data_IF_875423626076
#
_entry.id   IF_875423626076
#
_cell.length_a   1.000
_cell.length_b   1.000
_cell.length_c   1.000
_cell.angle_alpha   90.00
_cell.angle_beta   90.00
_cell.angle_gamma   90.00
#
_symmetry.space_group_name_H-M   'P 1'
#
loop_
_entity.id
_entity.type
_entity.pdbx_description
1 polymer ?
#
# COMPACT_ATOMS: atom_id res chain seq x y z
N UNK A 1 45.52 -21.09 55.88
CA UNK A 1 44.33 -20.66 55.90
C UNK A 1 43.55 -19.65 55.29
N UNK A 2 44.30 -18.77 54.90
CA UNK A 2 43.68 -17.52 53.74
C UNK A 2 43.63 -18.25 52.63
N UNK A 3 44.41 -19.17 52.05
CA UNK A 3 43.83 -19.45 50.48
C UNK A 3 42.61 -20.41 50.60
N UNK A 4 41.78 -21.26 51.37
CA UNK A 4 40.76 -21.62 51.45
C UNK A 4 39.59 -20.81 51.57
N UNK A 5 39.66 -19.65 52.20
CA UNK A 5 38.29 -18.99 52.20
C UNK A 5 37.78 -18.06 50.95
N UNK A 6 39.54 -17.53 49.87
CA UNK A 6 38.81 -16.92 48.83
C UNK A 6 37.94 -17.74 47.86
N UNK A 7 38.46 -19.42 47.89
CA UNK A 7 37.65 -20.33 46.89
C UNK A 7 36.70 -20.02 47.52
N UNK A 8 35.79 -20.31 48.50
CA UNK A 8 34.61 -20.69 48.80
C UNK A 8 33.82 -19.60 48.71
N UNK A 9 34.37 -18.10 48.54
CA UNK A 9 33.58 -16.99 48.17
C UNK A 9 33.83 -16.69 46.74
N UNK A 10 34.22 -17.31 45.84
CA UNK A 10 34.10 -17.10 44.18
C UNK A 10 33.36 -18.18 43.95
N UNK A 11 33.26 -19.40 44.49
CA UNK A 11 32.12 -20.38 44.71
C UNK A 11 30.81 -19.83 44.54
N UNK A 12 30.30 -19.34 46.12
CA UNK A 12 29.30 -18.67 46.42
C UNK A 12 28.40 -17.40 45.31
N UNK A 13 29.71 -16.72 44.69
CA UNK A 13 29.40 -15.57 43.96
C UNK A 13 28.85 -16.05 42.20
N UNK A 14 29.89 -16.97 41.78
CA UNK A 14 29.40 -17.63 40.78
C UNK A 14 27.97 -18.37 40.86
N UNK A 15 27.74 -18.80 41.94
CA UNK A 15 26.19 -19.73 42.07
C UNK A 15 25.47 -18.75 41.99
N UNK A 16 25.41 -17.55 43.04
CA UNK A 16 24.25 -16.31 42.60
C UNK A 16 24.31 -15.59 41.20
N UNK A 17 25.20 -15.33 40.40
CA UNK A 17 25.12 -14.70 39.08
C UNK A 17 24.54 -16.01 37.91
N UNK A 18 24.75 -17.15 38.56
CA UNK A 18 24.07 -18.49 37.44
C UNK A 18 22.21 -18.05 37.71
N UNK A 19 22.00 -17.98 39.28
CA UNK A 19 20.65 -18.25 39.29
C UNK A 19 19.50 -16.99 38.46
N UNK A 20 20.71 -15.54 38.89
CA UNK A 20 20.12 -14.27 38.30
C UNK A 20 19.71 -14.21 36.46
N UNK A 21 20.40 -15.11 35.90
CA UNK A 21 20.25 -15.31 35.12
C UNK A 21 19.46 -16.27 34.12
N UNK A 22 18.72 -16.91 34.96
CA UNK A 22 17.68 -18.28 34.78
C UNK A 22 16.45 -17.43 35.19
N UNK A 23 15.94 -16.40 35.52
CA UNK A 23 14.53 -16.09 35.56
C UNK A 23 14.39 -15.14 34.41
N UNK A 24 14.36 -15.91 33.35
CA UNK A 24 13.96 -15.80 32.24
C UNK A 24 12.51 -16.04 32.52
N UNK A 25 11.47 -14.80 32.75
CA UNK A 25 10.29 -14.50 32.80
C UNK A 25 9.77 -15.15 32.10
N UNK A 26 8.90 -16.71 31.54
CA UNK A 26 8.27 -17.10 30.92
C UNK A 26 6.24 -16.66 31.57
N UNK A 27 6.82 -14.80 31.61
CA UNK A 27 5.47 -14.52 31.84
C UNK A 27 4.08 -14.74 30.91
N UNK A 28 3.32 -16.32 30.87
CA UNK A 28 2.57 -16.63 30.21
C UNK A 28 1.60 -15.32 29.88
N UNK A 29 1.88 -14.92 28.19
CA UNK A 29 1.43 -14.09 27.28
C UNK A 29 -0.59 -14.45 27.70
N UNK A 30 -0.79 -13.71 28.31
CA UNK A 30 -2.84 -13.49 28.81
C UNK A 30 -2.86 -13.66 27.62
N UNK A 31 -4.00 -14.66 27.36
CA UNK A 31 -4.53 -15.07 25.99
C UNK A 31 -5.53 -13.57 25.68
N UNK A 32 -5.46 -13.41 24.51
CA UNK A 32 -6.03 -12.30 23.79
C UNK A 32 -7.43 -12.28 23.80
N UNK A 33 -8.41 -11.30 24.57
CA UNK A 33 -9.79 -11.07 24.95
C UNK A 33 -10.38 -10.46 23.46
N UNK A 34 -10.86 -11.73 22.58
CA UNK A 34 -11.40 -11.25 21.27
C UNK A 34 -12.75 -10.44 21.40
N UNK A 35 -13.43 -10.42 22.35
CA UNK A 35 -14.74 -10.12 22.79
C UNK A 35 -14.28 -8.26 23.18
N UNK A 36 -13.38 -8.51 24.28
CA UNK A 36 -13.10 -6.59 24.33
C UNK A 36 -12.08 -6.08 23.16
N UNK A 37 -11.29 -6.87 22.40
CA UNK A 37 -10.67 -6.35 20.89
C UNK A 37 -12.07 -5.79 20.17
N UNK A 38 -12.63 -6.83 19.65
CA UNK A 38 -13.91 -6.71 19.01
C UNK A 38 -14.67 -5.31 19.31
N UNK A 39 -15.26 -5.32 20.37
CA UNK A 39 -15.86 -4.04 20.72
C UNK A 39 -15.33 -2.59 20.74
N UNK A 40 -13.97 -2.44 21.18
CA UNK A 40 -13.05 -1.30 21.33
C UNK A 40 -13.03 -1.14 19.58
N UNK A 41 -12.38 -2.37 18.97
CA UNK A 41 -12.13 -1.92 17.34
C UNK A 41 -13.64 -1.82 16.40
N UNK A 42 -15.15 -2.17 17.26
CA UNK A 42 -16.23 -1.56 16.81
C UNK A 42 -16.59 -0.11 17.13
N UNK A 43 -16.38 0.10 18.78
CA UNK A 43 -16.40 1.38 18.89
C UNK A 43 -15.61 2.35 18.07
N UNK A 44 -13.98 2.33 17.56
CA UNK A 44 -13.45 3.14 16.97
C UNK A 44 -13.85 3.36 15.56
N UNK A 45 -14.29 2.23 15.04
CA UNK A 45 -15.39 2.48 13.51
C UNK A 45 -16.23 3.39 13.75
N UNK A 46 -16.83 2.96 14.74
CA UNK A 46 -18.29 3.73 14.69
C UNK A 46 -18.25 5.41 15.08
N UNK A 47 -16.89 5.88 15.85
CA UNK A 47 -16.42 7.23 15.97
C UNK A 47 -16.05 7.76 14.78
N UNK A 48 -15.89 7.27 13.61
CA UNK A 48 -15.27 7.90 12.50
C UNK A 48 -15.98 7.99 11.57
N UNK A 49 -16.94 6.92 11.52
CA UNK A 49 -17.90 6.15 10.08
C UNK A 49 -19.37 6.75 10.81
N UNK A 50 -20.52 6.73 9.96
CA UNK A 50 -21.67 6.54 9.96
C UNK A 50 -22.30 5.22 9.34
N UNK A 51 -23.07 4.60 9.59
CA UNK A 51 -23.56 3.91 8.83
C UNK A 51 -24.69 3.95 7.50
N UNK A 52 -24.78 4.80 7.33
CA UNK A 52 -25.77 5.74 6.42
C UNK A 52 -24.72 6.51 5.44
N UNK A 53 -23.84 6.53 5.25
CA UNK A 53 -23.27 7.39 4.35
C UNK A 53 -21.61 5.88 4.23
N UNK A 54 -21.18 6.67 3.30
CA UNK A 54 -20.13 5.94 2.43
C UNK A 54 -19.20 5.97 3.81
N UNK A 55 -18.48 4.52 3.76
CA UNK A 55 -17.77 3.81 4.47
C UNK A 55 -16.44 3.04 4.43
N UNK A 56 -16.08 2.73 5.46
CA UNK A 56 -14.79 0.93 5.23
C UNK A 56 -15.29 -0.23 5.19
N UNK A 57 -14.57 -0.59 5.05
CA UNK A 57 -14.41 -2.38 5.40
C UNK A 57 -12.95 -2.73 5.94
N UNK A 58 -12.75 -2.87 7.63
CA UNK A 58 -11.51 -3.41 8.07
C UNK A 58 -11.59 -4.77 8.55
N UNK A 59 -10.26 -5.64 8.20
CA UNK A 59 -10.08 -6.62 8.21
C UNK A 59 -8.50 -6.48 9.34
N UNK A 60 -8.51 -7.31 10.08
CA UNK A 60 -7.35 -7.30 10.74
C UNK A 60 -7.08 -9.51 11.13
N UNK A 61 -6.02 -9.40 10.53
CA UNK A 61 -5.23 -10.93 10.71
C UNK A 61 -4.35 -11.30 11.54
N UNK A 62 -4.37 -12.14 12.09
CA UNK A 62 -3.43 -12.56 13.05
C UNK A 62 -3.05 -14.13 12.57
N UNK A 63 -1.72 -14.70 12.46
CA UNK A 63 -1.13 -15.95 11.61
C UNK A 63 -1.57 -16.08 10.61
N UNK A 64 -2.63 -14.96 9.50
CA UNK A 64 -2.89 -15.54 7.90
C UNK A 64 -4.57 -15.47 8.74
N UNK A 65 -4.66 -15.72 9.52
CA UNK A 65 -6.36 -15.90 9.84
C UNK A 65 -7.34 -14.21 10.16
N UNK A 66 -8.46 -13.94 10.08
CA UNK A 66 -9.25 -12.87 10.02
C UNK A 66 -9.19 -12.96 11.70
N UNK A 67 -8.89 -11.79 12.74
CA UNK A 67 -9.67 -12.40 13.67
C UNK A 67 -10.59 -10.70 13.97
N UNK A 68 -10.66 -9.68 13.34
CA UNK A 68 -12.00 -8.79 13.25
C UNK A 68 -11.98 -8.84 11.36
N UNK A 69 -12.84 -8.81 11.32
CA UNK A 69 -13.62 -8.65 9.79
C UNK A 69 -15.19 -8.15 9.98
N UNK A 70 -15.16 -6.73 9.91
CA UNK A 70 -16.33 -5.74 9.31
C UNK A 70 -16.13 -5.00 8.83
N UNK A 71 -17.48 -4.33 7.83
CA UNK A 71 -17.86 -3.05 7.16
C UNK A 71 -18.67 -2.64 8.26
N UNK A 72 -18.56 -1.15 8.18
CA UNK A 72 -19.47 0.09 8.33
C UNK A 72 -19.74 1.00 6.80
N UNK A 73 -21.01 1.43 6.96
CA UNK A 73 -21.21 2.79 5.95
C UNK A 73 -21.78 2.04 4.50
N UNK A 74 -21.86 2.54 3.81
CA UNK A 74 -22.91 2.26 2.40
C UNK A 74 -21.36 2.07 0.88
N UNK A 75 -21.86 0.95 0.47
CA UNK A 75 -21.30 0.94 -0.95
C UNK A 75 -21.38 1.91 -2.01
N UNK A 76 -22.56 1.70 -2.18
CA UNK A 76 -23.16 2.45 -3.27
C UNK A 76 -24.33 3.17 -2.75
N UNK A 77 -24.67 4.34 -2.52
CA UNK A 77 -25.45 5.48 -2.15
C UNK A 77 -26.86 5.28 -2.58
N UNK A 78 -26.56 4.54 -4.61
CA UNK A 78 -27.94 4.62 -5.20
C UNK A 78 -28.62 3.71 -4.93
N UNK A 79 -27.84 2.42 -4.73
CA UNK A 79 -28.64 0.67 -4.34
C UNK A 79 -28.85 0.81 -2.89
N UNK A 80 -27.78 1.64 -2.08
CA UNK A 80 -27.75 1.31 -0.46
C UNK A 80 -27.15 0.37 0.15
N UNK A 81 -26.63 -0.37 -1.03
CA UNK A 81 -25.60 -1.89 -0.94
C UNK A 81 -24.73 -1.43 0.57
N UNK A 82 -24.34 -2.26 1.17
CA UNK A 82 -23.95 -2.59 2.91
C UNK A 82 -22.27 -2.61 2.02
N UNK A 83 -21.25 -1.85 2.84
CA UNK A 83 -20.22 -2.38 2.85
C UNK A 83 -20.05 -3.64 3.32
N UNK A 84 -19.27 -4.74 3.15
CA UNK A 84 -18.73 -5.88 4.19
C UNK A 84 -17.09 -6.40 3.81
N UNK A 85 -16.55 -7.41 4.15
CA UNK A 85 -14.87 -7.79 3.71
C UNK A 85 -15.14 -8.51 2.24
N UNK A 86 -16.49 -8.81 1.66
CA UNK A 86 -16.54 -8.82 0.09
C UNK A 86 -16.66 -7.76 -0.81
N UNK A 87 -17.14 -6.30 -0.62
CA UNK A 87 -17.02 -5.17 -1.34
C UNK A 87 -15.46 -4.76 -1.75
N UNK A 88 -15.68 -4.78 -3.15
CA UNK A 88 -14.40 -4.40 -3.52
C UNK A 88 -14.38 -2.96 -3.79
N UNK A 89 -13.25 -2.56 -3.53
CA UNK A 89 -12.37 -1.38 -3.65
C UNK A 89 -11.61 -0.87 -4.36
N UNK A 90 -11.23 0.39 -5.26
CA UNK A 90 -10.44 0.56 -5.38
C UNK A 90 -8.85 1.15 -4.52
N UNK A 91 -8.09 0.07 -4.32
CA UNK A 91 -7.10 -0.43 -3.71
C UNK A 91 -5.75 0.79 -3.78
N UNK A 92 -6.08 1.28 -5.13
CA UNK A 92 -5.33 2.99 -5.79
C UNK A 92 -3.49 2.09 -5.78
N UNK A 93 -3.01 2.88 -5.19
CA UNK A 93 -1.36 3.04 -5.29
C UNK A 93 -0.95 1.48 -4.53
N UNK A 94 -1.55 1.21 -3.73
CA UNK A 94 -1.23 -0.37 -3.12
C UNK A 94 -0.91 -1.52 -4.23
N UNK A 95 -1.56 -1.20 -5.36
CA UNK A 95 -1.45 -1.50 -6.78
C UNK A 95 -0.19 -1.84 -7.16
N UNK A 96 0.44 -1.06 -6.78
CA UNK A 96 2.20 -1.05 -7.04
C UNK A 96 3.09 -2.23 -6.43
N UNK A 97 2.41 -2.91 -5.43
CA UNK A 97 3.19 -4.29 -4.95
C UNK A 97 2.97 -4.83 -5.76
N UNK A 98 1.78 -5.16 -6.31
CA UNK A 98 1.47 -6.16 -7.73
C UNK A 98 2.03 -6.07 -8.48
N UNK A 99 2.68 -4.89 -8.71
CA UNK A 99 3.76 -4.77 -10.13
C UNK A 99 4.61 -4.68 -10.06
N UNK A 100 5.47 -4.43 -8.43
CA UNK A 100 6.55 -4.98 -8.25
C UNK A 100 7.14 -6.24 -7.91
N UNK A 101 5.70 -7.04 -7.23
CA UNK A 101 5.51 -8.31 -7.44
C UNK A 101 5.97 -9.89 -8.85
N UNK A 102 5.51 -8.50 -9.51
CA UNK A 102 5.62 -9.35 -11.12
C UNK A 102 6.77 -8.78 -11.59
N UNK A 103 7.39 -7.98 -11.17
CA UNK A 103 8.74 -7.43 -11.89
C UNK A 103 9.73 -8.69 -11.14
N UNK A 104 10.02 -8.90 -9.81
CA UNK A 104 10.68 -10.05 -9.11
C UNK A 104 10.38 -11.31 -9.63
N UNK A 105 9.03 -11.33 -10.50
CA UNK A 105 8.67 -12.61 -10.82
C UNK A 105 9.07 -12.67 -12.45
N UNK A 106 9.39 -11.80 -12.92
CA UNK A 106 9.58 -12.02 -14.09
C UNK A 106 11.10 -12.15 -14.46
N UNK A 107 11.71 -11.50 -13.17
CA UNK A 107 13.39 -11.65 -12.74
C UNK A 107 14.21 -13.59 -12.50
N UNK A 108 12.49 -13.83 -11.93
CA UNK A 108 12.80 -15.53 -11.40
C UNK A 108 13.28 -15.90 -12.87
N UNK A 109 11.77 -15.53 -13.70
CA UNK A 109 11.66 -16.34 -15.01
C UNK A 109 12.91 -16.25 -16.11
N UNK A 110 14.22 -15.05 -15.83
CA UNK A 110 15.08 -14.59 -16.77
C UNK A 110 15.00 -13.22 -17.42
N UNK A 111 13.32 -12.69 -17.54
CA UNK A 111 13.70 -12.32 -18.72
C UNK A 111 13.80 -10.84 -18.29
N UNK A 112 13.74 -10.36 -16.90
CA UNK A 112 15.24 -9.00 -16.82
C UNK A 112 15.66 -8.99 -15.58
N UNK A 113 16.61 -8.33 -15.49
CA UNK A 113 17.71 -8.38 -14.64
C UNK A 113 17.01 -6.75 -13.71
N UNK A 114 17.00 -6.66 -12.34
CA UNK A 114 16.58 -5.32 -12.01
C UNK A 114 17.72 -4.11 -11.80
N UNK A 115 19.01 -4.81 -11.72
CA UNK A 115 20.03 -3.89 -11.84
C UNK A 115 20.71 -3.36 -13.47
N UNK A 116 20.03 -3.90 -14.40
CA UNK A 116 20.31 -3.54 -15.76
C UNK A 116 19.56 -1.69 -15.89
N UNK A 117 20.35 -1.27 -16.54
CA UNK A 117 19.26 0.42 -17.09
C UNK A 117 18.46 0.18 -17.70
N UNK A 118 17.69 1.01 -17.90
CA UNK A 118 16.18 1.65 -18.43
C UNK A 118 16.41 1.25 -20.09
N UNK A 119 17.78 1.69 -20.12
CA UNK A 119 17.98 2.02 -21.99
C UNK A 119 18.25 0.63 -22.41
N UNK A 120 18.70 -0.79 -21.48
CA UNK A 120 18.77 -1.67 -21.97
C UNK A 120 17.26 -2.63 -22.20
N UNK A 121 16.60 -1.47 -22.44
CA UNK A 121 15.20 -2.88 -22.37
C UNK A 121 14.26 -1.79 -23.01
N UNK A 122 14.49 -0.30 -22.89
CA UNK A 122 13.76 0.67 -23.81
C UNK A 122 14.77 1.34 -24.53
N UNK A 123 15.15 0.73 -26.04
CA UNK A 123 15.85 1.21 -26.84
C UNK A 123 15.29 3.02 -27.59
N UNK A 124 14.09 3.13 -27.37
CA UNK A 124 13.61 4.61 -27.52
C UNK A 124 14.15 5.67 -26.78
N UNK A 125 14.26 5.22 -25.44
CA UNK A 125 14.84 6.06 -25.11
C UNK A 125 15.89 6.75 -24.83
N UNK A 126 16.14 7.49 -25.55
CA UNK A 126 17.61 7.68 -26.24
C UNK A 126 18.49 8.69 -25.06
N UNK A 127 17.96 9.42 -24.29
CA UNK A 127 18.74 10.04 -23.77
C UNK A 127 19.93 9.37 -22.42
N UNK A 128 21.00 9.67 -22.16
CA UNK A 128 21.67 9.38 -21.34
C UNK A 128 21.42 9.05 -20.01
N UNK A 129 20.43 10.07 -19.70
CA UNK A 129 19.82 9.71 -18.26
C UNK A 129 19.48 8.35 -18.19
N UNK A 130 19.40 7.69 -19.41
CA UNK A 130 18.56 6.16 -19.17
C UNK A 130 19.44 4.76 -19.13
N UNK A 131 20.57 5.68 -19.65
CA UNK A 131 21.59 4.31 -18.83
C UNK A 131 22.46 4.41 -17.56
N UNK A 132 22.01 5.76 -16.83
CA UNK A 132 21.88 5.85 -15.44
C UNK A 132 20.83 5.23 -14.42
N UNK A 133 19.74 5.04 -14.67
CA UNK A 133 18.32 4.48 -13.97
C UNK A 133 18.32 3.40 -14.80
N UNK A 134 18.20 2.60 -13.25
CA UNK A 134 17.94 1.11 -12.94
C UNK A 134 16.67 0.67 -13.19
N UNK A 135 16.35 -0.59 -13.50
CA UNK A 135 15.06 -0.92 -13.18
C UNK A 135 14.78 -0.71 -11.50
N UNK A 136 15.81 -1.25 -10.70
CA UNK A 136 15.55 -1.40 -9.31
C UNK A 136 15.13 0.45 -8.71
N UNK A 137 15.61 1.29 -9.41
CA UNK A 137 15.62 2.56 -9.06
C UNK A 137 14.10 3.14 -9.75
N UNK A 138 13.01 2.80 -10.48
CA UNK A 138 12.03 2.50 -10.56
C UNK A 138 10.77 2.45 -9.22
N UNK A 139 11.42 0.85 -8.94
CA UNK A 139 10.47 0.11 -8.14
C UNK A 139 10.31 0.78 -6.68
N UNK A 140 11.69 1.49 -6.49
CA UNK A 140 12.08 2.30 -5.10
C UNK A 140 12.13 3.31 -4.59
N UNK A 141 11.22 4.10 -6.23
CA UNK A 141 11.40 5.70 -6.34
C UNK A 141 12.23 6.36 -5.72
N UNK A 142 13.26 6.15 -6.20
CA UNK A 142 15.26 6.52 -6.11
C UNK A 142 15.56 7.03 -8.04
N UNK A 143 14.84 7.02 -8.64
CA UNK A 143 15.09 6.85 -10.10
C UNK A 143 15.77 8.76 -10.48
N UNK A 144 14.68 9.43 -9.94
CA UNK A 144 14.87 11.12 -10.09
C UNK A 144 14.60 11.49 -11.32
N UNK A 145 14.01 10.21 -11.92
CA UNK A 145 12.99 10.50 -13.28
C UNK A 145 11.89 11.64 -12.81
N UNK A 146 11.34 12.97 -13.56
CA UNK A 146 10.27 13.72 -13.13
C UNK A 146 9.37 13.09 -13.80
N UNK A 147 7.76 13.69 -13.47
CA UNK A 147 6.86 13.16 -13.73
C UNK A 147 6.19 14.33 -14.91
N UNK A 148 6.53 13.82 -16.05
CA UNK A 148 6.29 14.64 -17.26
C UNK A 148 4.88 15.13 -17.57
N UNK A 149 4.40 13.95 -17.47
CA UNK A 149 2.65 13.76 -17.80
C UNK A 149 1.90 15.27 -17.64
N UNK A 150 1.16 15.71 -18.68
CA UNK A 150 0.22 17.07 -18.21
C UNK A 150 -0.60 16.89 -17.44
N UNK A 151 -0.39 16.91 -16.09
CA UNK A 151 -1.50 17.29 -15.42
C UNK A 151 -2.40 18.07 -15.31
N UNK A 152 -2.35 19.26 -15.99
CA UNK A 152 -3.52 20.10 -16.38
C UNK A 152 -4.89 19.59 -17.59
N UNK A 153 -4.57 18.46 -18.26
CA UNK A 153 -5.19 17.61 -19.25
C UNK A 153 -5.87 16.54 -17.99
N UNK A 154 -7.25 17.17 -17.67
CA UNK A 154 -8.31 16.18 -17.44
C UNK A 154 -8.47 14.96 -18.16
N UNK A 155 -9.01 15.16 -19.30
CA UNK A 155 -8.98 14.32 -20.16
C UNK A 155 -8.36 13.16 -20.77
N UNK A 156 -6.83 13.48 -20.40
CA UNK A 156 -5.68 13.00 -20.70
C UNK A 156 -5.68 12.12 -19.24
N UNK A 157 -5.62 12.86 -17.65
CA UNK A 157 -5.65 11.66 -16.83
C UNK A 157 -6.55 10.76 -16.55
N UNK A 158 -7.94 11.18 -17.54
CA UNK A 158 -8.78 10.22 -16.64
C UNK A 158 -8.32 8.30 -17.97
N UNK A 159 -8.17 9.19 -19.38
CA UNK A 159 -8.03 8.31 -20.60
C UNK A 159 -6.83 7.76 -21.14
N UNK A 160 -5.72 8.33 -20.47
CA UNK A 160 -3.85 8.01 -21.01
C UNK A 160 -3.60 6.40 -20.33
N UNK A 161 -3.21 5.54 -21.31
CA UNK A 161 -2.91 4.15 -20.63
C UNK A 161 -1.63 4.48 -20.16
N UNK A 162 -1.24 3.30 -19.86
CA UNK A 162 0.51 3.15 -19.45
C UNK A 162 1.91 3.56 -20.74
N UNK A 163 0.74 2.68 -21.89
CA UNK A 163 2.06 3.64 -22.81
C UNK A 163 2.03 4.78 -23.33
N UNK A 164 0.88 5.59 -23.30
CA UNK A 164 0.76 6.92 -23.28
C UNK A 164 1.87 7.29 -22.26
N UNK A 165 1.14 7.09 -20.94
CA UNK A 165 2.13 7.77 -19.87
C UNK A 165 3.64 7.54 -20.01
N UNK A 166 4.09 6.72 -21.01
CA UNK A 166 5.68 6.38 -21.10
C UNK A 166 5.83 7.22 -21.69
N UNK A 167 4.92 8.04 -23.05
CA UNK A 167 5.62 8.51 -24.38
C UNK A 167 5.78 10.08 -23.42
N UNK A 168 5.55 10.43 -22.64
CA UNK A 168 6.24 11.96 -21.74
C UNK A 168 7.78 11.35 -21.38
N UNK A 169 7.85 10.29 -20.79
CA UNK A 169 9.31 10.10 -20.68
C UNK A 169 10.53 10.10 -21.52
N UNK A 170 10.09 10.46 -23.26
CA UNK A 170 10.70 10.29 -23.89
C UNK A 170 12.48 11.07 -24.38
N UNK A 171 11.27 12.27 -24.12
CA UNK A 171 12.22 13.72 -24.13
C UNK A 171 12.72 14.15 -22.98
N UNK A 172 12.74 13.58 -21.58
CA UNK A 172 13.47 13.59 -20.59
C UNK A 172 15.23 13.84 -20.99
N UNK A 173 15.80 15.07 -20.21
CA UNK A 173 17.31 14.46 -20.54
C UNK A 173 17.53 15.15 -19.36
N UNK A 174 17.22 15.60 -18.22
CA UNK A 174 17.47 15.84 -16.73
C UNK A 174 16.65 14.94 -15.79
N UNK A 175 17.69 14.54 -14.78
CA UNK A 175 17.23 14.18 -13.56
C UNK A 175 16.96 14.69 -12.39
N UNK A 176 16.10 14.86 -11.56
CA UNK A 176 16.08 15.74 -10.22
C UNK A 176 17.37 15.26 -9.42
N UNK A 177 17.67 13.90 -9.29
CA UNK A 177 18.74 13.46 -8.77
C UNK A 177 19.78 12.36 -9.04
N UNK A 178 20.42 12.32 -8.85
CA UNK A 178 21.53 10.78 -9.43
C UNK A 178 20.62 9.45 -8.76
N UNK A 179 20.23 8.75 -9.82
CA UNK A 179 19.55 7.43 -8.79
C UNK A 179 19.91 6.55 -7.92
N UNK A 180 19.07 6.52 -7.40
CA UNK A 180 19.71 5.72 -5.63
C UNK A 180 20.00 6.40 -4.60
N UNK A 181 20.11 7.99 -4.58
CA UNK A 181 20.91 9.07 -4.17
C UNK A 181 19.57 9.55 -3.09
N UNK A 182 18.44 9.66 -3.56
CA UNK A 182 17.22 10.49 -2.93
C UNK A 182 15.73 9.51 -3.42
N UNK A 183 14.52 10.06 -2.89
CA UNK A 183 13.59 9.63 -2.65
C UNK A 183 12.52 10.79 -3.24
N UNK A 184 12.20 10.24 -4.07
CA UNK A 184 10.82 11.40 -4.85
C UNK A 184 9.73 10.14 -5.10
N UNK A 185 8.31 10.19 -5.14
CA UNK A 185 7.48 9.17 -5.49
C UNK A 185 6.80 9.55 -6.93
N UNK A 186 7.48 8.63 -7.79
CA UNK A 186 6.51 9.12 -8.96
C UNK A 186 6.16 7.65 -9.87
N UNK A 187 5.06 7.91 -9.94
CA UNK A 187 3.89 6.97 -10.70
C UNK A 187 3.98 6.51 -11.96
N UNK A 188 4.49 7.28 -12.65
CA UNK A 188 4.68 6.86 -14.50
C UNK A 188 6.10 6.16 -14.34
N UNK A 189 6.91 6.01 -13.46
CA UNK A 189 7.66 5.05 -13.46
C UNK A 189 7.42 3.70 -13.10
N UNK A 190 5.95 3.19 -12.36
CA UNK A 190 5.85 2.13 -12.56
C UNK A 190 5.34 1.41 -14.01
N UNK A 191 4.57 2.41 -14.71
CA UNK A 191 3.89 2.42 -15.76
C UNK A 191 5.25 1.41 -16.89
N UNK A 192 6.17 2.09 -17.16
CA UNK A 192 7.64 1.02 -17.57
C UNK A 192 7.48 -0.12 -17.59
N UNK A 193 6.79 -1.05 -16.32
CA UNK A 193 6.96 -2.49 -16.28
C UNK A 193 5.32 -2.42 -16.90
N UNK A 194 4.18 -1.95 -17.11
CA UNK A 194 3.49 -2.60 -17.88
C UNK A 194 4.13 -3.10 -19.42
N UNK A 195 5.06 -1.99 -19.93
CA UNK A 195 5.38 -2.09 -20.93
C UNK A 195 6.27 -3.25 -21.41
N UNK A 196 7.24 -3.41 -20.18
CA UNK A 196 8.16 -4.31 -19.96
C UNK A 196 7.69 -5.99 -20.18
N UNK A 197 6.57 -5.92 -19.45
CA UNK A 197 5.94 -7.09 -19.34
C UNK A 197 5.51 -7.84 -20.76
N UNK A 198 4.92 -6.84 -21.52
CA UNK A 198 4.45 -7.46 -22.69
C UNK A 198 5.82 -7.51 -23.65
N UNK A 199 6.10 -6.65 -23.48
CA UNK A 199 7.76 -6.79 -24.09
C UNK A 199 8.79 -8.07 -23.99
N UNK A 200 8.55 -8.08 -23.43
CA UNK A 200 9.25 -9.51 -22.86
C UNK A 200 8.82 -10.96 -22.56
N UNK A 201 7.38 -10.58 -22.12
CA UNK A 201 6.74 -12.36 -22.31
C UNK A 201 5.47 -12.47 -23.21
N UNK A 202 5.48 -11.49 -24.32
CA UNK A 202 4.52 -11.47 -25.18
C UNK A 202 3.25 -11.62 -24.74
N UNK A 203 2.67 -11.36 -23.06
CA UNK A 203 1.61 -11.80 -22.62
C UNK A 203 0.98 -10.07 -22.32
N UNK A 204 -0.37 -9.83 -22.33
CA UNK A 204 -0.93 -8.71 -22.05
C UNK A 204 -0.73 -8.38 -20.11
N UNK A 205 -0.19 -7.28 -20.32
CA UNK A 205 -0.13 -7.02 -18.05
C UNK A 205 -1.10 -7.84 -17.42
N UNK A 206 -2.29 -7.56 -17.71
CA UNK A 206 -3.18 -8.35 -17.04
C UNK A 206 -3.42 -9.42 -16.92
N UNK A 207 -2.91 -10.20 -17.98
CA UNK A 207 -2.88 -11.54 -17.68
C UNK A 207 -1.76 -12.27 -17.41
N UNK A 208 -1.06 -11.38 -17.37
CA UNK A 208 0.67 -12.09 -16.54
C UNK A 208 0.22 -11.85 -15.43
N UNK A 209 -0.49 -10.66 -14.35
CA UNK A 209 -0.45 -10.61 -13.24
C UNK A 209 -1.43 -11.29 -13.11
N UNK A 210 -2.83 -11.68 -13.62
CA UNK A 210 -3.55 -12.97 -13.07
C UNK A 210 -2.69 -14.22 -13.16
N UNK A 211 -2.25 -14.47 -14.22
CA UNK A 211 -1.59 -15.61 -14.06
C UNK A 211 -0.72 -16.19 -12.76
N UNK A 212 -0.17 -15.52 -13.05
CA UNK A 212 1.43 -15.44 -11.90
C UNK A 212 1.20 -15.02 -10.41
N UNK A 213 0.43 -14.12 -10.41
CA UNK A 213 -0.08 -13.49 -9.27
C UNK A 213 -1.20 -13.93 -8.57
N UNK A 214 -2.14 -13.24 -9.14
CA UNK A 214 -3.52 -13.23 -8.54
C UNK A 214 -4.11 -14.99 -8.26
N UNK A 215 -3.80 -15.43 -9.47
CA UNK A 215 -4.46 -17.21 -9.51
C UNK A 215 -3.22 -17.58 -8.82
N UNK A 216 -2.55 -17.86 -8.48
CA UNK A 216 -1.56 -18.48 -7.23
C UNK A 216 -1.79 -17.75 -5.86
N UNK A 217 -2.14 -16.73 -5.88
CA UNK A 217 -2.62 -16.48 -4.36
C UNK A 217 -4.07 -16.69 -4.25
N UNK A 218 -4.86 -17.37 -5.22
CA UNK A 218 -6.04 -17.60 -4.74
C UNK A 218 -7.37 -16.52 -4.54
N UNK A 219 -6.88 -15.17 -5.62
CA UNK A 219 -7.94 -14.26 -5.41
C UNK A 219 -8.55 -14.00 -6.53
N UNK A 220 -9.96 -14.02 -6.23
CA UNK A 220 -11.12 -14.27 -7.23
C UNK A 220 -12.06 -12.90 -7.47
N UNK A 221 -11.87 -12.21 -6.42
CA UNK A 221 -12.58 -10.91 -6.64
C UNK A 221 -11.36 -9.61 -6.79
N UNK A 222 -10.53 -9.88 -8.05
CA UNK A 222 -9.63 -8.92 -8.07
C UNK A 222 -9.36 -8.70 -9.53
N UNK A 223 -9.38 -7.59 -9.79
CA UNK A 223 -9.64 -7.11 -11.45
C UNK A 223 -9.11 -5.71 -11.71
N UNK A 224 -8.38 -5.42 -12.56
CA UNK A 224 -7.97 -4.01 -12.89
C UNK A 224 -9.50 -3.35 -13.45
N UNK A 225 -9.09 -2.01 -13.39
CA UNK A 225 -10.56 -1.35 -13.58
C UNK A 225 -10.71 -1.21 -15.36
N UNK A 226 -11.62 -1.74 -15.85
CA UNK A 226 -12.05 -0.91 -17.20
C UNK A 226 -13.09 -0.65 -17.54
N UNK A 227 -13.99 0.54 -18.44
CA UNK A 227 -15.19 1.23 -18.27
C UNK A 227 -16.04 -0.19 -18.34
N UNK A 228 -15.70 -1.07 -19.38
CA UNK A 228 -16.40 -2.61 -19.80
C UNK A 228 -16.85 -3.35 -18.27
N UNK A 229 -15.83 -3.20 -17.49
CA UNK A 229 -15.69 -4.20 -16.26
C UNK A 229 -16.94 -3.88 -15.31
N UNK A 230 -16.99 -5.31 -15.53
CA UNK A 230 -18.65 -6.09 -14.70
C UNK A 230 -17.53 -6.43 -13.21
N UNK A 231 -17.52 -5.52 -11.83
CA UNK A 231 -17.08 -5.78 -11.07
C UNK A 231 -18.62 -6.31 -9.94
N UNK A 232 -18.14 -7.06 -9.11
CA UNK A 232 -19.42 -7.96 -8.33
C UNK A 232 -19.14 -7.10 -6.97
N UNK A 233 -20.42 -6.48 -6.43
CA UNK A 233 -20.06 -5.67 -4.90
C UNK A 233 -19.41 -4.44 -5.14
N UNK A 234 -18.80 -3.75 -5.85
CA UNK A 234 -18.62 -2.72 -6.96
C UNK A 234 -18.77 -1.78 -5.72
N UNK A 235 -17.79 -0.60 -4.96
CA UNK A 235 -17.72 -0.02 -3.63
C UNK A 235 -17.60 1.51 -5.04
N UNK A 236 -18.61 2.11 -4.71
CA UNK A 236 -18.07 3.57 -5.64
C UNK A 236 -17.72 4.52 -4.18
N UNK A 237 -16.50 5.72 -5.14
CA UNK A 237 -15.81 6.10 -4.43
C UNK A 237 -16.86 7.55 -4.01
N UNK A 238 -16.69 8.28 -3.03
CA UNK A 238 -17.34 9.25 -2.56
C UNK A 238 -16.96 10.92 -1.88
N UNK A 239 -16.69 12.02 -2.35
CA UNK A 239 -16.45 13.34 -1.54
C UNK A 239 -17.55 14.05 -1.18
N UNK A 240 -17.02 14.86 -0.25
CA UNK A 240 -18.30 15.63 0.55
C UNK A 240 -18.46 16.85 -0.55
N UNK A 241 -19.65 17.05 -1.17
CA UNK A 241 -19.93 18.01 -2.02
C UNK A 241 -19.88 19.57 -1.26
N UNK A 242 -20.46 19.70 -0.57
CA UNK A 242 -20.06 20.75 -0.26
C UNK A 242 -18.69 21.80 0.59
N UNK A 243 -17.63 20.98 0.63
CA UNK A 243 -16.01 21.23 0.57
C UNK A 243 -15.67 20.34 -0.49
N UNK A 244 -15.81 20.50 -1.96
CA UNK A 244 -14.85 19.95 -2.60
C UNK A 244 -13.73 21.16 -2.03
N UNK A 245 -13.31 21.38 -1.04
CA UNK A 245 -11.75 21.50 -0.59
C UNK A 245 -10.97 19.85 -0.70
N UNK A 246 -10.58 19.86 -2.57
CA UNK A 246 -9.87 18.93 -2.22
C UNK A 246 -8.38 19.67 -1.80
N UNK A 247 -7.47 18.35 -0.25
CA UNK A 247 -6.56 18.96 0.59
C UNK A 247 -5.55 18.59 -0.09
N UNK A 248 -5.03 19.89 -0.63
CA UNK A 248 -3.54 20.23 -1.33
C UNK A 248 -4.07 21.28 -1.98
N UNK A 249 -4.07 22.51 -2.34
CA UNK A 249 -3.59 23.51 -3.15
C UNK A 249 -4.33 23.90 -4.38
N UNK A 250 -5.22 23.52 -4.74
CA UNK A 250 -5.89 24.18 -6.06
C UNK A 250 -7.71 24.19 -5.58
N UNK A 251 -7.58 25.74 -5.15
CA UNK A 251 -8.82 25.91 -5.27
C UNK A 251 -10.02 26.34 -6.22
N UNK A 252 -8.59 26.11 -7.88
CA UNK A 252 -9.50 26.58 -8.76
C UNK A 252 -9.71 25.94 -9.23
N UNK A 253 -9.91 24.51 -9.29
CA UNK A 253 -10.04 22.96 -9.66
C UNK A 253 -11.73 22.89 -9.15
N UNK A 254 -12.16 23.10 -8.00
CA UNK A 254 -13.33 23.09 -6.75
C UNK A 254 -14.38 23.69 -7.90
N UNK A 255 -13.92 24.92 -8.44
CA UNK A 255 -14.52 25.93 -9.05
C UNK A 255 -15.27 25.77 -10.21
N UNK A 256 -14.46 24.58 -10.89
CA UNK A 256 -14.83 24.35 -12.32
C UNK A 256 -15.73 22.61 -12.10
N UNK A 257 -16.02 22.35 -11.50
CA UNK A 257 -17.17 20.98 -11.31
C UNK A 257 -18.42 21.95 -11.62
N UNK A 258 -18.38 21.31 -13.35
CA UNK A 258 -19.66 21.42 -13.89
C UNK A 258 -20.89 20.09 -13.18
N UNK A 259 -21.66 20.38 -12.72
CA UNK A 259 -22.87 19.84 -12.12
C UNK A 259 -22.52 18.36 -12.13
N UNK A 260 -22.50 18.04 -10.75
CA UNK A 260 -22.33 16.70 -9.89
C UNK A 260 -23.50 16.17 -10.42
N UNK A 261 -23.40 14.83 -11.09
CA UNK A 261 -25.10 14.06 -11.70
C UNK A 261 -25.27 13.44 -10.70
N UNK A 262 -24.41 12.71 -9.72
CA UNK A 262 -25.06 11.99 -8.63
C UNK A 262 -24.22 12.48 -7.17
N UNK A 263 -25.57 13.21 -6.90
CA UNK A 263 -25.61 13.79 -5.34
C UNK A 263 -26.38 12.97 -4.31
N UNK A 264 -25.56 12.38 -3.21
CA UNK A 264 -26.41 11.50 -2.58
C UNK A 264 -26.71 12.29 -1.21
N UNK A 265 -27.93 12.72 -0.29
CA UNK A 265 -27.61 12.96 1.12
C UNK A 265 -27.87 11.68 1.97
N UNK A 266 -26.94 11.90 2.63
CA UNK A 266 -26.85 10.68 4.11
C UNK A 266 -27.76 10.86 5.35
N UNK A 267 -27.83 10.03 6.03
CA UNK A 267 -28.84 10.39 7.76
C UNK A 267 -28.93 10.95 7.81
N UNK A 268 -27.62 12.06 7.89
CA UNK A 268 -27.13 13.13 8.47
C UNK A 268 -27.24 14.74 8.07
N UNK A 269 -27.73 14.44 6.51
CA UNK A 269 -27.76 15.30 5.84
C UNK A 269 -26.36 16.27 5.37
N UNK A 270 -25.31 15.10 4.83
CA UNK A 270 -24.19 15.14 4.08
C UNK A 270 -24.62 15.22 3.00
N UNK A 271 -24.16 16.10 2.13
CA UNK A 271 -24.23 15.81 0.64
C UNK A 271 -22.54 15.01 0.09
N UNK A 272 -23.11 14.14 -0.51
CA UNK A 272 -21.77 13.12 -1.37
C UNK A 272 -22.20 13.20 -2.53
N UNK A 273 -20.59 13.80 -3.34
CA UNK A 273 -20.42 13.27 -4.77
C UNK A 273 -19.97 12.07 -4.95
N UNK A 274 -20.35 11.54 -6.15
CA UNK A 274 -19.44 10.13 -6.53
C UNK A 274 -18.16 10.77 -7.18
N UNK A 275 -17.22 9.92 -7.00
CA UNK A 275 -15.63 10.70 -7.12
C UNK A 275 -15.47 9.07 -7.44
N UNK A 276 -15.46 8.05 -8.17
CA UNK A 276 -14.49 6.97 -8.46
C UNK A 276 -13.38 6.81 -8.80
N UNK A 277 -12.96 8.40 -9.20
CA UNK A 277 -11.69 8.49 -9.61
C UNK A 277 -10.90 9.78 -9.33
N UNK A 278 -9.77 9.82 -9.03
CA UNK A 278 -9.52 11.42 -8.46
C UNK A 278 -8.91 12.40 -9.53
N UNK A 279 -8.78 13.36 -9.39
CA UNK A 279 -8.36 14.50 -10.43
C UNK A 279 -6.52 14.71 -10.70
N UNK A 280 -6.15 13.73 -9.73
CA UNK A 280 -4.03 13.80 -9.87
C UNK A 280 -4.19 12.39 -10.22
N UNK A 281 -4.58 11.69 -10.36
CA UNK A 281 -4.68 10.00 -10.69
C UNK A 281 -4.68 9.65 -12.53
N UNK A 282 -4.03 8.88 -12.76
CA UNK A 282 -4.23 8.22 -14.02
C UNK A 282 -5.16 7.37 -14.08
N UNK A 283 -6.36 7.06 -14.27
CA UNK A 283 -7.04 6.11 -14.20
C UNK A 283 -7.07 4.65 -14.65
N UNK A 284 -7.01 5.21 -16.25
CA UNK A 284 -6.68 3.93 -17.11
C UNK A 284 -5.20 3.48 -16.94
N UNK A 285 -4.50 4.08 -15.81
CA UNK A 285 -2.97 3.55 -15.95
C UNK A 285 -3.33 2.16 -14.89
N UNK A 286 -2.43 1.14 -15.29
CA UNK A 286 -2.58 -0.40 -14.41
C UNK A 286 -1.73 -0.52 -13.90
N UNK A 287 -0.39 -0.34 -14.33
CA UNK A 287 0.81 -0.87 -13.27
C UNK A 287 1.32 -0.04 -12.51
N UNK A 288 0.74 1.54 -11.83
CA UNK A 288 1.06 2.28 -11.19
C UNK A 288 -0.22 2.68 -9.80
N UNK A 289 -1.50 1.62 -10.18
CA UNK A 289 -2.85 1.56 -9.82
C UNK A 289 -3.98 1.06 -10.43
N UNK A 290 -5.46 1.17 -10.05
CA UNK A 290 -6.26 0.41 -11.40
C UNK A 290 -7.03 -0.49 -11.09
N UNK A 291 -6.31 -1.40 -9.66
CA UNK A 291 -6.75 -2.78 -9.12
C UNK A 291 -8.06 -2.21 -8.10
N UNK A 292 -9.50 -3.25 -8.64
CA UNK A 292 -9.82 -3.36 -7.36
C UNK A 292 -9.93 -4.59 -6.66
N UNK A 293 -10.09 -4.84 -5.48
CA UNK A 293 -10.06 -6.30 -5.04
C UNK A 293 -11.08 -5.68 -3.43
N UNK A 294 -11.10 -7.25 -3.07
CA UNK A 294 -11.54 -7.04 -1.51
C UNK A 294 -10.65 -7.41 -0.55
N UNK A 295 -10.85 -7.23 1.24
CA UNK A 295 -10.53 -7.40 2.09
C UNK A 295 -10.06 -8.78 1.97
N UNK A 296 -11.22 -9.59 1.55
CA UNK A 296 -10.99 -11.36 1.70
C UNK A 296 -10.02 -11.49 0.37
N UNK A 297 -9.79 -10.98 -0.36
CA UNK A 297 -8.93 -11.39 -1.62
C UNK A 297 -7.33 -10.91 -1.07
N UNK A 298 -7.39 -9.76 -1.00
CA UNK A 298 -6.19 -8.91 0.01
C UNK A 298 -5.64 -9.59 0.99
N UNK A 299 -6.51 -10.16 1.66
CA UNK A 299 -5.59 -10.99 3.01
C UNK A 299 -5.03 -12.64 2.43
N UNK A 300 -5.66 -12.92 1.03
CA UNK A 300 -5.16 -14.12 0.54
C UNK A 300 -3.90 -13.85 -0.19
N UNK A 301 -3.32 -12.26 -0.71
CA UNK A 301 -2.22 -11.95 -0.93
C UNK A 301 -0.98 -11.94 -0.26
N UNK A 302 -1.39 -11.39 1.04
CA UNK A 302 -0.54 -11.12 2.20
C UNK A 302 -0.23 -12.41 2.30
N UNK A 303 -0.72 -13.58 2.62
CA UNK A 303 -1.13 -15.40 2.84
C UNK A 303 0.42 -15.75 1.85
N UNK A 304 0.08 -15.13 0.75
CA UNK A 304 0.86 -15.68 -0.53
C UNK A 304 2.09 -15.00 -0.45
N UNK A 305 1.90 -14.08 -0.22
CA UNK A 305 3.63 -13.71 -0.01
C UNK A 305 4.36 -13.99 1.86
N UNK A 306 3.80 -14.67 2.44
CA UNK A 306 4.39 -15.38 3.51
C UNK A 306 4.88 -16.70 3.26
N UNK A 307 4.80 -17.66 2.00
CA UNK A 307 5.30 -18.73 1.59
C UNK A 307 6.06 -18.23 0.38
N UNK A 308 6.50 -18.82 -0.70
CA UNK A 308 7.37 -19.18 -1.68
C UNK A 308 6.58 -19.68 -2.87
N UNK A 309 5.01 -18.81 -3.26
CA UNK A 309 3.77 -18.93 -4.17
C UNK A 309 4.02 -18.33 -5.11
N UNK A 310 3.99 -17.13 -4.89
CA UNK A 310 4.10 -16.01 -5.41
C UNK A 310 5.79 -15.89 -6.06
N UNK A 311 6.72 -15.43 -5.59
CA UNK A 311 8.17 -15.31 -5.56
C UNK A 311 9.26 -16.21 -4.84
N UNK A 312 9.98 -16.18 -4.91
CA UNK A 312 11.16 -17.33 -3.58
C UNK A 312 11.99 -16.07 -2.77
N UNK A 313 12.15 -16.82 -1.56
CA UNK A 313 11.87 -16.11 -0.23
C UNK A 313 13.49 -14.98 -0.78
N UNK A 314 14.27 -15.13 -1.81
CA UNK A 314 15.05 -14.50 -1.71
C UNK A 314 14.91 -13.00 -2.41
N UNK A 315 14.27 -13.29 -3.78
CA UNK A 315 13.39 -11.95 -4.56
C UNK A 315 12.35 -11.06 -3.51
N UNK A 316 11.70 -11.89 -2.59
CA UNK A 316 10.94 -11.10 -1.56
C UNK A 316 11.98 -10.39 -0.49
N UNK A 317 12.68 -10.82 -0.32
CA UNK A 317 13.84 -10.07 0.49
C UNK A 317 14.45 -8.68 -0.03
N UNK A 318 14.43 -9.08 -1.63
CA UNK A 318 14.47 -7.33 -2.66
C UNK A 318 13.46 -6.56 -2.13
N UNK A 319 12.14 -6.69 -2.31
CA UNK A 319 11.02 -6.00 -1.95
C UNK A 319 11.08 -5.33 -0.67
N UNK A 320 11.01 -5.97 0.33
CA UNK A 320 11.46 -5.25 1.66
C UNK A 320 12.56 -5.02 2.47
N UNK A 321 13.70 -4.65 1.60
CA UNK A 321 14.98 -4.14 2.22
C UNK A 321 14.53 -3.18 1.45
N UNK A 322 15.09 -1.93 2.88
CA UNK A 322 15.15 -0.57 2.60
C UNK A 322 15.81 -0.32 1.56
N UNK A 323 15.69 0.48 0.16
CA UNK A 323 16.09 0.61 -0.60
C UNK A 323 16.89 2.65 -0.52
N UNK A 324 15.68 3.33 -0.29
CA UNK A 324 15.73 4.90 -0.03
C UNK A 324 14.69 5.39 1.34
N UNK A 325 15.67 6.14 1.97
CA UNK A 325 15.02 7.35 3.15
C UNK A 325 13.60 8.31 2.29
N UNK A 326 12.74 7.39 3.04
CA UNK A 326 11.41 8.98 2.84
C UNK A 326 11.91 10.37 3.06
N UNK A 327 12.41 10.23 4.33
CA UNK A 327 13.00 11.76 5.02
C UNK A 327 14.35 12.22 4.27
N UNK A 328 14.46 13.58 3.98
CA UNK A 328 15.21 14.55 3.83
C UNK A 328 15.79 14.82 2.80
N UNK A 329 14.97 14.45 1.85
CA UNK A 329 14.72 14.94 0.41
C UNK A 329 14.27 15.77 0.38
N UNK A 330 14.05 17.00 -0.69
CA UNK A 330 13.34 18.35 -0.98
C UNK A 330 12.29 17.32 -1.83
N UNK A 331 12.58 16.59 -2.65
CA UNK A 331 11.67 15.22 -3.16
C UNK A 331 10.58 14.83 -2.65
N UNK A 332 11.11 14.14 -1.32
CA UNK A 332 10.03 13.62 -0.95
C UNK A 332 8.62 14.37 -0.63
N UNK A 333 8.83 15.62 -0.22
CA UNK A 333 7.07 16.12 -0.46
C UNK A 333 6.21 15.87 0.37
N UNK A 334 5.07 15.56 0.30
CA UNK A 334 4.27 15.02 1.17
C UNK A 334 4.47 13.35 1.88
N UNK A 335 4.97 12.78 1.25
CA UNK A 335 5.61 11.28 1.15
C UNK A 335 6.36 11.58 2.21
N UNK A 336 7.42 12.90 3.17
CA UNK A 336 8.39 12.52 4.41
C UNK A 336 8.06 12.12 5.41
N UNK A 337 8.23 11.12 5.96
CA UNK A 337 8.39 10.74 7.01
C UNK A 337 9.73 10.05 7.66
N UNK A 338 9.27 9.95 8.87
CA UNK A 338 10.70 10.05 10.01
C UNK A 338 11.05 8.52 10.20
N UNK A 339 12.20 7.90 9.96
CA UNK A 339 12.52 6.22 10.24
C UNK A 339 11.59 5.62 9.03
N UNK A 340 11.46 6.41 7.69
CA UNK A 340 10.60 5.36 6.81
C UNK A 340 11.57 5.81 5.55
N UNK A 341 11.45 4.06 4.91
CA UNK A 341 11.87 3.69 3.77
C UNK A 341 11.13 3.64 2.90
N UNK A 342 11.82 3.12 1.68
CA UNK A 342 10.67 2.55 0.83
C UNK A 342 11.57 1.31 -0.35
N UNK A 343 10.64 0.49 -0.10
CA UNK A 343 11.14 -0.96 -0.43
C UNK A 343 10.58 -1.19 -2.05
N UNK A 344 10.62 -1.56 -2.84
CA UNK A 344 9.76 -2.16 -4.02
C UNK A 344 8.35 -2.59 -4.01
N UNK A 345 7.68 -0.71 -3.65
CA UNK A 345 6.32 -1.11 -3.62
C UNK A 345 6.04 -1.12 -2.32
N UNK A 346 6.87 -1.04 -0.93
CA UNK A 346 5.85 -1.12 0.03
C UNK A 346 7.42 0.11 1.07
N UNK A 347 6.55 1.20 2.06
CA UNK A 347 6.86 1.76 3.17
C UNK A 347 7.32 0.63 4.20
N UNK A 348 8.21 1.19 4.61
CA UNK A 348 9.27 0.46 5.33
C UNK A 348 9.41 1.03 6.57
N UNK A 349 8.55 1.16 7.85
CA UNK A 349 8.86 2.31 8.84
C UNK A 349 9.28 1.34 10.05
N UNK A 350 10.26 1.93 10.41
CA UNK A 350 11.50 1.56 11.72
C UNK A 350 11.60 1.96 12.64
N UNK A 351 10.61 2.85 12.99
CA UNK A 351 10.63 3.78 13.94
C UNK A 351 11.10 3.21 15.77
N UNK A 352 11.75 3.64 16.18
CA UNK A 352 12.64 3.10 17.65
C UNK A 352 11.80 2.72 18.35
N UNK A 353 11.45 1.68 19.10
CA UNK A 353 10.73 0.81 20.15
C UNK A 353 9.84 0.59 19.54
N UNK A 354 9.35 0.54 18.06
CA UNK A 354 8.22 -0.25 17.90
C UNK A 354 8.95 -1.60 17.12
N UNK A 355 7.98 -2.54 16.52
CA UNK A 355 7.91 -3.55 15.35
C UNK A 355 7.89 -2.70 13.87
N UNK A 356 9.06 -3.39 13.40
CA UNK A 356 9.11 -2.87 12.04
C UNK A 356 7.53 -3.01 11.55
N UNK A 357 7.30 -2.02 10.50
CA UNK A 357 5.53 -2.15 9.59
C UNK A 357 6.31 -2.00 8.26
N UNK A 358 5.36 -2.68 7.70
CA UNK A 358 5.85 -2.88 6.27
C UNK A 358 4.22 -2.62 6.02
N UNK A 359 4.04 -1.70 4.85
CA UNK A 359 2.95 -0.77 4.68
C UNK A 359 2.74 0.06 2.87
N UNK A 360 1.59 -0.12 2.79
CA UNK A 360 0.87 0.84 1.52
C UNK A 360 0.43 1.51 1.78
N UNK A 361 -0.42 2.55 1.36
CA UNK A 361 -1.59 3.49 1.24
C UNK A 361 -1.89 3.98 -0.21
N UNK A 362 -2.96 4.16 -0.46
CA UNK A 362 -3.58 4.17 -1.65
C UNK A 362 -4.57 4.97 -1.30
N UNK A 363 -4.44 6.73 -2.92
CA UNK A 363 -5.77 7.42 -2.82
C UNK A 363 -5.87 7.21 -4.07
N UNK A 364 -7.72 7.79 -4.63
CA UNK A 364 -8.00 7.75 -5.95
C UNK A 364 -9.36 8.18 -5.46
N UNK A 365 -9.66 9.54 -6.33
CA UNK A 365 -11.02 9.82 -6.11
C UNK A 365 -11.49 9.68 -4.52
N UNK A 366 -12.82 9.22 -4.52
CA UNK A 366 -13.29 9.06 -2.98
C UNK A 366 -12.82 7.98 -2.24
N UNK A 367 -11.84 7.13 -2.92
CA UNK A 367 -10.88 5.82 -1.96
C UNK A 367 -9.88 6.26 -1.54
N UNK A 368 -10.08 5.39 -0.12
CA UNK A 368 -8.57 5.16 0.44
C UNK A 368 -8.13 4.31 0.98
N UNK A 369 -7.29 3.92 1.27
CA UNK A 369 -6.69 2.52 1.74
C UNK A 369 -5.24 2.37 1.99
N UNK A 370 -5.41 1.72 3.16
CA UNK A 370 -4.14 1.60 4.05
C UNK A 370 -4.03 -0.31 3.75
N UNK A 371 -3.06 -0.71 3.59
CA UNK A 371 -2.50 -2.22 4.22
C UNK A 371 -1.25 -2.35 4.56
N UNK A 372 -1.37 -3.16 5.99
CA UNK A 372 0.17 -3.14 6.96
C UNK A 372 0.09 -4.23 7.18
N UNK A 373 1.45 -4.91 7.51
CA UNK A 373 2.25 -6.04 8.08
C UNK A 373 3.37 -6.03 8.92
N UNK A 374 3.25 -6.77 10.30
CA UNK A 374 4.39 -6.53 11.43
C UNK A 374 4.22 -7.93 11.54
N UNK A 375 5.66 -8.54 10.50
CA UNK A 375 6.10 -9.96 11.02
C UNK A 375 6.33 -10.75 11.53
N UNK A 376 7.15 -9.63 13.01
CA UNK A 376 7.34 -10.10 14.32
C UNK A 376 6.07 -10.60 15.10
N UNK A 377 4.63 -9.90 14.86
CA UNK A 377 3.52 -10.02 15.33
C UNK A 377 2.79 -11.14 14.50
N UNK A 378 3.05 -11.37 13.83
CA UNK A 378 2.47 -11.91 12.23
C UNK A 378 1.06 -10.99 12.10
N UNK A 379 0.56 -10.14 12.16
CA UNK A 379 -0.68 -9.24 11.92
C UNK A 379 -0.52 -8.33 10.79
N UNK A 380 -1.49 -9.00 10.00
CA UNK A 380 -1.94 -8.04 9.12
C UNK A 380 -3.19 -7.04 9.52
N UNK A 381 -3.36 -5.59 8.57
CA UNK A 381 -4.11 -4.62 8.60
C UNK A 381 -4.21 -3.88 7.62
N UNK A 382 -5.98 -4.50 7.24
CA UNK A 382 -6.20 -4.05 6.03
C UNK A 382 -7.56 -3.06 6.05
N UNK A 383 -7.30 -2.24 5.69
CA UNK A 383 -8.54 -0.97 5.67
C UNK A 383 -8.82 0.07 4.24
N UNK A 384 -10.19 -0.72 3.92
CA UNK A 384 -10.37 -0.36 2.47
C UNK A 384 -11.72 0.89 2.63
N UNK A 385 -11.34 1.96 2.22
CA UNK A 385 -12.63 3.06 2.43
C UNK A 385 -12.93 3.35 1.08
N UNK A 386 -14.30 4.29 1.40
CA UNK A 386 -15.02 4.50 -0.25
C UNK A 386 -15.06 6.19 -0.01
N UNK A 387 -14.57 7.01 0.78
CA UNK A 387 -14.86 8.43 1.34
C UNK A 387 -13.22 8.90 2.09
N UNK A 388 -13.23 9.98 1.91
CA UNK A 388 -11.64 10.44 2.24
C UNK A 388 -12.04 11.75 3.04
N UNK A 389 -12.77 11.95 3.68
CA UNK A 389 -13.15 13.01 5.03
C UNK A 389 -12.48 11.94 6.21
N UNK A 390 -12.51 11.40 6.56
CA UNK A 390 -11.54 10.64 7.63
C UNK A 390 -10.22 10.58 7.46
N UNK A 391 -9.51 11.49 8.73
CA UNK A 391 -8.31 11.02 8.96
C UNK A 391 -7.67 9.54 8.79
N UNK A 392 -7.05 8.85 7.78
CA UNK A 392 -6.87 7.55 8.08
C UNK A 392 -5.83 7.59 8.84
N UNK A 393 -4.58 8.36 9.18
CA UNK A 393 -3.63 8.68 9.66
C UNK A 393 -3.92 8.56 11.24
N UNK A 394 -4.59 8.92 11.74
CA UNK A 394 -5.29 9.20 13.01
C UNK A 394 -5.90 7.89 13.59
N UNK A 395 -6.74 7.31 12.55
CA UNK A 395 -7.49 5.95 12.82
C UNK A 395 -6.61 4.83 12.94
N UNK A 396 -5.72 4.83 11.55
CA UNK A 396 -4.44 3.47 12.20
C UNK A 396 -4.00 3.65 13.35
N UNK A 397 -3.51 4.66 13.68
CA UNK A 397 -2.98 4.92 15.40
C UNK A 397 -3.54 4.71 16.37
N UNK A 398 -5.02 4.52 16.11
CA UNK A 398 -6.05 4.20 17.10
C UNK A 398 -6.31 2.61 17.39
N UNK A 399 -6.29 2.19 15.75
CA UNK A 399 -6.56 0.74 15.38
C UNK A 399 -4.99 0.29 16.05
N UNK A 400 -4.29 0.50 15.90
CA UNK A 400 -2.38 0.24 16.16
C UNK A 400 -2.18 -0.03 17.92
N UNK A 401 -2.99 1.18 18.64
CA UNK A 401 -2.70 1.48 19.76
C UNK A 401 -3.58 0.43 20.66
N UNK A 402 -4.95 0.15 19.85
CA UNK A 402 -5.63 -0.88 20.67
C UNK A 402 -5.60 -2.67 20.87
N UNK A 403 -4.88 -2.47 19.67
CA UNK A 403 -3.64 -4.18 18.99
C UNK A 403 -2.88 -4.01 19.51
N UNK A 404 -1.75 -3.04 20.23
CA UNK A 404 -0.87 -3.58 20.63
C UNK A 404 -1.27 -3.44 22.53
N UNK A 405 -2.29 -2.63 23.08
CA UNK A 405 -3.10 -2.71 24.48
C UNK A 405 -3.64 -3.93 24.55
N UNK A 406 -4.36 -4.82 23.58
CA UNK A 406 -4.75 -6.21 23.72
C UNK A 406 -3.83 -7.46 23.45
N UNK A 407 -2.64 -7.21 22.91
CA UNK A 407 -1.65 -7.63 22.63
C UNK A 407 -1.46 -8.67 22.22
N UNK A 408 -2.11 -8.01 20.44
CA UNK A 408 -2.17 -8.19 19.83
C UNK A 408 -0.93 -8.09 18.75
N UNK A 409 -0.35 -6.70 18.79
CA UNK A 409 1.04 -6.42 18.42
C UNK A 409 2.05 -6.29 19.37
N UNK A 410 3.86 -6.49 19.04
CA UNK A 410 4.01 -6.70 20.19
C UNK A 410 5.17 -4.90 20.50
#
# INVERSE_FOLDING_TARGET
MRTRLIKTIIIALSLCCVNLMSAKSTAKRAKVNMKRLEARLDSVMQSHYDPRSPGAALLIAKNGKAIYDKGIGIADMATGEKIDGNTAFNIASISKQFTAIGALKMQEMGFINLNNSVASYFPELKNDIWKKVKLQHLLSHSSGVPDARPRGDRNFMLTATDEQSVQYMKDLTELHFEPGTAYEYINPTFDLFYLLVERKTGMKFVDFQKKYLFDRAGMKNVQYFTPEAKIAHMAHGYIVNEDAVVSGSDSDYAKKREKVENDYVDGKGVHWAECDYGEETFFATKADGGIYTTTHDFLKWENALRGNTLVKRSSKRQAYTPHTLVTGSKWSGYQNRDNTWYGYGWFIDKTPGREVKIYHTGDNGGFQAYAAKYERSRVNVIMLENQNTVDRWTLQLEIEKILREEGVLK
#
